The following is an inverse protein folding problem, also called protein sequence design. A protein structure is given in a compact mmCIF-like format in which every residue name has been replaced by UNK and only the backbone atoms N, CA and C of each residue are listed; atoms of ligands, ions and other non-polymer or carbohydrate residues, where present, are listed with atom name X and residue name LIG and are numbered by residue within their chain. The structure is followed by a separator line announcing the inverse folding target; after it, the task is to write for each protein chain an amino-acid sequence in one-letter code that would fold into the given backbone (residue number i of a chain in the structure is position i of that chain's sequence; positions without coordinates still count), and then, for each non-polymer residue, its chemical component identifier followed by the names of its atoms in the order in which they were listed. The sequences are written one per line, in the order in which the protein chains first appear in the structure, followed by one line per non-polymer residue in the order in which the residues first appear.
data_IF_521976794143
#
_entry.id   IF_521976794143
#
_cell.length_a   1.000
_cell.length_b   1.000
_cell.length_c   1.000
_cell.angle_alpha   90.00
_cell.angle_beta   90.00
_cell.angle_gamma   90.00
#
_symmetry.space_group_name_H-M   'P 1'
#
loop_
_entity.id
_entity.type
_entity.pdbx_description
1 polymer ?
#
# COMPACT_ATOMS: atom_id res chain seq x y z
N UNK A 1 6.49 7.44 -22.25
CA UNK A 1 5.47 7.33 -23.21
C UNK A 1 4.67 7.15 -22.16
N UNK A 2 3.09 8.13 -21.83
CA UNK A 2 2.33 7.88 -20.80
C UNK A 2 0.87 7.26 -21.63
N UNK A 3 1.46 5.50 -21.06
CA UNK A 3 0.20 4.87 -21.09
C UNK A 3 -1.17 5.28 -20.58
N UNK A 4 -2.01 5.75 -21.42
CA UNK A 4 -3.44 6.06 -20.52
C UNK A 4 -3.89 4.92 -19.41
N UNK A 5 -3.93 5.46 -18.22
CA UNK A 5 -5.33 4.74 -17.53
C UNK A 5 -6.29 4.65 -17.74
N UNK A 6 -7.07 3.41 -18.56
CA UNK A 6 -8.60 3.66 -19.62
C UNK A 6 -9.23 3.92 -18.24
N UNK A 7 -9.57 5.38 -18.41
CA UNK A 7 -11.28 5.35 -17.29
C UNK A 7 -12.19 4.87 -17.52
N UNK A 8 -11.90 4.02 -16.47
CA UNK A 8 -13.35 2.75 -16.36
C UNK A 8 -14.52 3.07 -15.29
N UNK A 9 -15.73 4.07 -15.77
CA UNK A 9 -16.84 4.15 -15.32
C UNK A 9 -18.05 3.28 -14.97
N UNK A 10 -18.18 2.48 -14.10
CA UNK A 10 -18.82 1.54 -13.44
C UNK A 10 -19.55 2.40 -12.09
N UNK A 11 -20.81 2.73 -12.44
CA UNK A 11 -21.63 3.54 -11.69
C UNK A 11 -20.93 4.96 -11.17
N UNK A 12 -21.34 5.20 -10.15
CA UNK A 12 -20.67 7.14 -9.92
C UNK A 12 -19.55 7.07 -9.60
N UNK A 13 -18.16 6.33 -9.75
CA UNK A 13 -17.20 6.26 -9.06
C UNK A 13 -16.13 5.97 -10.31
N UNK A 14 -15.39 7.36 -10.65
CA UNK A 14 -14.31 7.26 -11.61
C UNK A 14 -12.98 6.70 -11.13
N UNK A 15 -12.22 5.95 -11.15
CA UNK A 15 -10.75 5.88 -11.42
C UNK A 15 -9.81 6.40 -11.99
N UNK A 16 -8.68 7.35 -11.36
CA UNK A 16 -7.90 7.54 -12.48
C UNK A 16 -6.31 7.51 -11.61
N UNK A 17 -5.18 8.14 -11.85
CA UNK A 17 -4.08 8.10 -11.03
C UNK A 17 -4.04 8.98 -10.61
N UNK A 18 -3.58 9.51 -9.06
CA UNK A 18 -3.68 10.72 -8.37
C UNK A 18 -2.54 11.56 -8.33
N UNK A 19 -3.38 12.39 -8.15
CA UNK A 19 -2.00 13.82 -8.35
C UNK A 19 -1.54 14.58 -7.15
N UNK A 20 -0.81 15.49 -7.19
CA UNK A 20 -0.55 15.69 -5.91
C UNK A 20 -1.79 16.68 -5.36
N UNK A 21 -2.72 17.04 -6.41
CA UNK A 21 -3.93 17.65 -5.78
C UNK A 21 -4.95 17.36 -4.87
N UNK A 22 -4.69 15.60 -5.39
CA UNK A 22 -5.59 14.51 -4.45
C UNK A 22 -5.24 14.16 -3.45
N UNK A 23 -3.77 14.29 -3.35
CA UNK A 23 -2.77 13.67 -2.01
C UNK A 23 -3.50 13.51 -0.69
N UNK A 24 -3.46 15.27 -0.16
CA UNK A 24 -4.03 14.87 1.08
C UNK A 24 -5.41 15.13 1.27
N UNK A 25 -6.38 14.39 0.48
CA UNK A 25 -7.92 13.99 0.33
C UNK A 25 -7.38 11.87 0.42
N UNK A 26 -6.55 11.77 0.25
CA UNK A 26 -5.90 10.84 0.17
C UNK A 26 -5.46 10.27 1.45
N UNK A 27 -4.49 11.14 1.91
CA UNK A 27 -4.05 11.42 3.27
C UNK A 27 -4.49 11.32 5.24
N UNK A 28 -6.16 12.11 4.38
CA UNK A 28 -7.16 11.71 5.56
C UNK A 28 -8.30 10.59 5.26
N UNK A 29 -8.30 9.58 4.30
CA UNK A 29 -9.06 8.58 3.81
C UNK A 29 -7.73 7.60 4.47
N UNK A 30 -6.69 7.60 4.38
CA UNK A 30 -6.00 6.13 5.00
C UNK A 30 -5.71 6.94 6.45
N UNK A 31 -6.15 8.13 7.31
CA UNK A 31 -6.18 8.27 8.50
C UNK A 31 -7.39 7.57 9.20
N UNK A 32 -8.58 7.95 8.38
CA UNK A 32 -10.01 7.50 8.94
C UNK A 32 -9.78 5.94 8.87
N UNK A 33 -9.51 5.62 7.44
CA UNK A 33 -9.42 3.64 7.45
C UNK A 33 -8.40 3.03 8.40
N UNK A 34 -7.36 3.71 8.49
CA UNK A 34 -6.19 2.99 9.00
C UNK A 34 -5.97 3.69 10.58
N UNK A 35 -6.55 4.34 11.48
CA UNK A 35 -6.34 5.12 12.54
C UNK A 35 -5.09 4.41 13.62
N UNK A 36 -5.03 3.22 13.83
CA UNK A 36 -4.24 1.71 14.47
C UNK A 36 -3.30 1.97 13.86
N UNK A 37 -2.71 2.05 12.39
CA UNK A 37 -1.45 1.58 11.46
C UNK A 37 -0.68 2.35 12.17
N UNK A 38 0.90 2.13 12.16
CA UNK A 38 1.82 3.16 12.10
C UNK A 38 2.16 3.76 11.71
N UNK A 39 1.40 3.81 10.10
CA UNK A 39 1.57 5.17 9.24
C UNK A 39 0.56 6.01 9.58
N UNK A 40 -0.37 5.85 9.75
CA UNK A 40 -1.82 6.99 10.50
C UNK A 40 -0.41 7.48 11.69
N UNK A 41 -0.36 6.45 12.89
CA UNK A 41 0.09 7.10 14.22
C UNK A 41 1.30 7.81 13.81
N UNK A 42 2.42 8.13 12.74
CA UNK A 42 3.35 8.70 12.52
C UNK A 42 3.01 9.93 11.85
N UNK A 43 1.56 10.03 11.40
CA UNK A 43 0.93 11.60 11.06
C UNK A 43 1.01 11.78 9.94
N UNK A 44 0.12 12.72 10.12
CA UNK A 44 -0.39 13.23 8.20
C UNK A 44 1.06 13.63 7.08
N UNK A 45 2.53 14.44 7.84
CA UNK A 45 3.36 14.42 7.34
C UNK A 45 4.22 13.49 6.76
N UNK A 46 4.51 12.42 7.71
CA UNK A 46 5.00 11.05 7.43
C UNK A 46 4.20 10.64 6.00
N UNK A 47 2.67 10.25 6.25
CA UNK A 47 1.79 9.47 5.45
C UNK A 47 1.98 10.38 3.85
N UNK A 48 1.87 11.62 4.09
CA UNK A 48 1.83 12.04 2.78
C UNK A 48 3.26 11.77 1.99
N UNK A 49 3.97 11.90 2.64
CA UNK A 49 5.61 11.68 2.11
C UNK A 49 5.81 10.23 1.87
N UNK A 50 4.82 8.87 2.35
CA UNK A 50 4.80 8.01 2.26
C UNK A 50 3.95 7.65 0.72
N UNK A 51 2.76 8.23 0.53
CA UNK A 51 1.93 8.09 -0.61
C UNK A 51 2.63 8.78 -1.26
N UNK A 52 3.37 10.29 -1.80
CA UNK A 52 3.77 10.81 -2.37
C UNK A 52 5.13 9.99 -3.38
N UNK A 53 5.79 9.39 -2.44
CA UNK A 53 6.54 8.30 -2.76
C UNK A 53 6.61 7.11 -4.07
N UNK A 54 5.49 6.98 -4.22
CA UNK A 54 4.45 6.01 -5.12
C UNK A 54 4.31 7.12 -6.35
N UNK A 55 3.84 8.51 -5.99
CA UNK A 55 3.40 9.07 -6.94
C UNK A 55 4.56 9.93 -7.73
N UNK A 56 5.62 9.90 -7.17
CA UNK A 56 6.97 10.77 -7.58
C UNK A 56 7.60 9.66 -8.07
N UNK A 57 7.33 7.98 -8.52
CA UNK A 57 8.33 7.24 -9.19
C UNK A 57 7.80 6.51 -10.25
N UNK A 58 8.18 7.14 -11.64
CA UNK A 58 7.09 6.26 -12.61
C UNK A 58 6.86 4.78 -12.70
N UNK A 59 7.41 3.98 -12.10
CA UNK A 59 7.22 2.66 -11.33
C UNK A 59 6.69 2.27 -10.61
N UNK A 60 5.96 3.33 -9.71
CA UNK A 60 5.34 3.64 -8.53
C UNK A 60 3.40 3.35 -9.54
N UNK A 61 2.90 3.20 -8.61
CA UNK A 61 1.37 2.59 -8.83
C UNK A 61 0.55 3.45 -8.05
N UNK A 62 -0.18 4.56 -8.44
CA UNK A 62 -0.69 5.18 -7.21
C UNK A 62 -2.22 5.79 -8.03
N UNK A 63 -3.49 5.24 -7.36
CA UNK A 63 -4.46 5.12 -8.13
C UNK A 63 -5.42 5.85 -6.89
N UNK A 64 -6.63 6.87 -7.38
CA UNK A 64 -7.77 7.27 -6.52
C UNK A 64 -9.13 7.12 -7.37
N UNK A 65 -10.12 6.42 -6.35
CA UNK A 65 -11.57 6.38 -6.79
C UNK A 65 -12.07 7.72 -6.64
N UNK A 66 -13.06 8.76 -7.33
CA UNK A 66 -13.43 9.99 -7.06
C UNK A 66 -14.79 9.61 -7.23
N UNK A 67 -15.69 10.07 -6.35
CA UNK A 67 -16.90 10.56 -6.91
C UNK A 67 -17.13 11.39 -7.99
N UNK A 68 -18.51 11.55 -8.45
CA UNK A 68 -18.79 12.63 -9.89
C UNK A 68 -18.66 14.28 -9.62
N UNK A 69 -18.84 14.30 -8.06
CA UNK A 69 -18.43 15.76 -7.53
C UNK A 69 -17.14 16.21 -7.40
N UNK A 70 -16.44 15.41 -7.42
CA UNK A 70 -14.66 15.47 -7.76
C UNK A 70 -13.80 14.88 -5.67
N UNK A 71 -14.82 14.24 -5.44
CA UNK A 71 -14.54 13.75 -4.08
C UNK A 71 -13.15 12.52 -4.13
N UNK A 72 -12.61 12.41 -3.14
CA UNK A 72 -11.70 11.18 -3.18
C UNK A 72 -12.46 10.31 -1.96
N UNK A 73 -12.78 9.06 -2.84
CA UNK A 73 -13.54 7.99 -1.95
C UNK A 73 -12.72 7.02 -1.57
N UNK A 74 -11.48 6.83 -1.98
CA UNK A 74 -10.60 5.71 -1.83
C UNK A 74 -9.49 5.78 -2.71
N UNK A 75 -8.41 4.65 -2.47
CA UNK A 75 -6.85 4.80 -3.34
C UNK A 75 -6.53 3.78 -3.19
N UNK A 76 -5.73 3.32 -3.70
CA UNK A 76 -4.82 2.24 -3.46
C UNK A 76 -3.02 2.65 -4.42
N UNK A 77 -2.02 2.10 -3.64
CA UNK A 77 -0.48 2.70 -3.99
C UNK A 77 0.30 1.04 -3.82
N UNK A 78 0.79 0.96 -4.68
CA UNK A 78 1.90 0.15 -4.75
C UNK A 78 3.11 0.19 -5.83
N UNK A 79 4.22 -0.79 -5.64
CA UNK A 79 5.10 -0.59 -6.40
C UNK A 79 6.32 -2.07 -6.61
N UNK A 80 6.99 -2.25 -7.84
CA UNK A 80 7.43 -3.29 -8.02
C UNK A 80 8.51 -3.52 -6.71
N UNK A 81 8.59 -4.93 -6.39
CA UNK A 81 9.00 -5.41 -5.33
C UNK A 81 10.60 -5.08 -4.95
N UNK A 82 11.35 -4.79 -6.21
CA UNK A 82 12.59 -4.28 -5.84
C UNK A 82 12.82 -2.65 -5.56
N UNK A 83 11.99 -2.18 -5.58
CA UNK A 83 12.14 -0.49 -5.77
C UNK A 83 11.53 0.10 -3.67
N UNK A 84 10.72 -1.42 -3.24
CA UNK A 84 10.33 -0.96 -1.78
C UNK A 84 11.44 -0.78 -0.76
N UNK A 85 12.54 -1.55 -1.08
CA UNK A 85 13.37 -0.91 -0.07
C UNK A 85 14.14 0.46 -0.14
N UNK A 86 14.34 0.81 -0.98
CA UNK A 86 14.73 2.07 -1.51
C UNK A 86 13.71 3.02 -0.86
N UNK A 87 12.24 3.11 -1.27
CA UNK A 87 11.33 3.61 -1.21
C UNK A 87 11.57 3.95 0.36
N UNK A 88 11.27 2.53 1.10
CA UNK A 88 11.51 2.34 2.58
C UNK A 88 12.80 3.63 3.08
N UNK A 89 13.87 3.28 2.57
CA UNK A 89 15.06 4.16 3.45
C UNK A 89 15.06 5.81 2.94
N UNK A 90 14.40 6.11 1.63
CA UNK A 90 13.77 7.47 1.14
C UNK A 90 12.98 7.85 2.69
N UNK A 91 12.13 6.86 3.36
CA UNK A 91 10.86 7.28 4.40
C UNK A 91 11.76 7.72 5.51
N UNK A 92 13.08 7.31 5.92
CA UNK A 92 13.48 7.38 7.38
C UNK A 92 13.83 9.41 7.68
N UNK A 93 13.73 9.97 7.05
CA UNK A 93 13.65 11.28 7.61
C UNK A 93 12.42 11.42 8.44
N UNK A 94 11.87 11.39 7.57
CA UNK A 94 10.11 11.85 7.90
C UNK A 94 9.38 10.98 8.84
N UNK A 95 9.99 9.69 8.90
CA UNK A 95 10.19 8.60 10.01
C UNK A 95 10.68 9.14 11.46
N UNK A 96 11.56 9.30 11.24
CA UNK A 96 12.54 10.34 12.44
C UNK A 96 11.82 11.23 12.95
N UNK A 97 11.62 12.22 12.29
CA UNK A 97 10.96 14.08 12.48
C UNK A 97 9.60 13.68 13.16
N UNK A 98 8.74 12.54 12.33
CA UNK A 98 7.61 12.03 13.00
C UNK A 98 7.78 11.71 14.32
N UNK A 99 8.87 10.89 14.80
CA UNK A 99 9.41 10.35 16.24
C UNK A 99 9.49 11.50 17.16
N UNK A 100 10.17 12.31 16.56
CA UNK A 100 10.55 13.08 17.50
C UNK A 100 9.51 14.32 17.98
N UNK A 101 8.59 14.63 16.78
CA UNK A 101 7.98 15.31 17.39
C UNK A 101 6.70 14.64 18.05
N UNK A 102 6.99 13.44 18.59
CA UNK A 102 5.18 12.54 19.11
C UNK A 102 6.10 11.47 19.95
N UNK A 103 7.29 11.78 21.25
CA UNK A 103 8.45 10.61 21.70
C UNK A 103 7.11 9.77 22.49
N UNK A 104 5.85 9.69 22.47
CA UNK A 104 4.97 8.69 23.13
C UNK A 104 4.82 7.87 22.27
N UNK A 105 4.74 7.88 21.10
CA UNK A 105 4.63 6.58 20.20
C UNK A 105 5.94 5.76 20.61
N UNK A 106 7.13 5.79 21.04
CA UNK A 106 7.76 4.64 22.08
C UNK A 106 7.56 4.46 23.20
N UNK A 107 6.44 4.47 23.25
CA UNK A 107 5.74 3.82 24.83
C UNK A 107 4.83 2.47 24.38
N UNK A 108 4.81 3.16 23.12
CA UNK A 108 4.07 1.77 22.73
C UNK A 108 5.02 -0.08 21.56
N UNK A 109 4.64 -0.48 22.83
CA UNK A 109 5.38 -1.78 22.12
C UNK A 109 5.52 -2.49 20.90
N UNK A 110 4.13 -2.43 20.09
CA UNK A 110 4.25 -2.54 18.72
C UNK A 110 4.78 -1.63 18.07
N UNK A 111 4.81 -0.29 18.48
CA UNK A 111 5.71 0.84 17.34
C UNK A 111 7.25 0.39 17.91
N UNK A 112 7.49 0.24 18.68
CA UNK A 112 8.90 -0.12 18.91
C UNK A 112 9.75 -1.77 18.31
N UNK A 113 8.61 -2.30 18.24
CA UNK A 113 9.27 -3.41 17.49
C UNK A 113 9.42 -3.70 16.23
N UNK A 114 8.26 -2.52 15.29
CA UNK A 114 7.95 -1.98 13.88
C UNK A 114 9.30 -0.99 13.49
N UNK A 115 9.24 -0.43 14.40
CA UNK A 115 10.60 0.68 14.39
C UNK A 115 12.27 0.12 14.63
N UNK A 116 12.15 -0.78 15.58
CA UNK A 116 13.25 -1.89 15.76
C UNK A 116 13.84 -2.61 14.74
N UNK A 117 12.59 -3.23 14.09
CA UNK A 117 12.59 -3.93 13.10
C UNK A 117 12.95 -3.30 11.82
N UNK A 118 12.57 -2.39 11.40
CA UNK A 118 12.56 -0.88 10.32
C UNK A 118 14.61 -0.47 10.28
N UNK A 119 15.09 -0.73 11.94
CA UNK A 119 15.94 0.00 11.70
C UNK A 119 17.48 -1.00 11.81
N UNK A 120 16.87 -2.26 12.44
CA UNK A 120 17.52 -3.83 11.57
C UNK A 120 17.65 -4.28 10.66
N UNK A 121 16.11 -3.87 9.28
CA UNK A 121 16.56 -3.88 8.22
C UNK A 121 17.52 -3.30 7.56
N UNK A 122 17.99 -2.09 8.08
CA UNK A 122 18.51 -0.83 7.36
C UNK A 122 19.74 -1.19 7.62
N UNK A 123 20.18 -1.38 8.95
CA UNK A 123 21.53 -1.78 9.76
C UNK A 123 21.92 -3.22 10.00
N UNK A 124 20.86 -4.03 9.67
CA UNK A 124 21.18 -5.51 10.43
C UNK A 124 21.23 -6.36 9.15
N UNK A 125 22.39 -7.31 9.21
CA UNK A 125 22.39 -8.81 8.64
C UNK A 125 21.49 -8.98 7.68
N UNK A 126 21.40 -9.13 6.73
CA UNK A 126 20.65 -10.04 5.53
C UNK A 126 20.64 -11.37 6.17
N UNK A 127 19.60 -11.72 7.12
CA UNK A 127 18.88 -13.36 7.12
C UNK A 127 18.99 -13.73 6.35
N UNK A 128 19.42 -14.18 5.24
CA UNK A 128 19.77 -14.82 3.73
C UNK A 128 17.54 -15.52 4.21
N UNK A 129 17.34 -15.20 2.97
CA UNK A 129 16.16 -15.39 2.75
C UNK A 129 15.86 -17.20 2.69
N UNK A 130 15.16 -17.65 3.54
CA UNK A 130 14.54 -19.26 3.50
C UNK A 130 14.04 -19.07 1.89
N UNK A 131 15.05 -20.18 1.11
CA UNK A 131 13.87 -20.03 -0.69
C UNK A 131 12.66 -19.91 0.08
N UNK A 132 12.00 -18.81 -0.36
CA UNK A 132 10.63 -18.07 -0.46
C UNK A 132 10.10 -19.18 -2.09
N UNK A 133 8.90 -19.49 -2.57
CA UNK A 133 8.70 -19.73 -3.68
C UNK A 133 8.80 -18.43 -3.98
N UNK A 134 9.39 -18.40 -5.62
CA UNK A 134 9.76 -17.30 -6.31
C UNK A 134 8.28 -16.75 -7.05
N UNK A 135 8.21 -15.89 -6.67
CA UNK A 135 7.01 -15.21 -7.48
C UNK A 135 7.37 -15.14 -9.22
N UNK A 136 6.51 -15.71 -10.48
CA UNK A 136 7.17 -15.11 -11.42
C UNK A 136 7.13 -13.31 -11.71
N UNK A 137 8.48 -12.81 -12.19
CA UNK A 137 8.80 -11.72 -12.34
C UNK A 137 8.43 -10.74 -13.52
N UNK A 138 8.28 -9.71 -13.53
CA UNK A 138 8.52 -8.67 -12.64
C UNK A 138 7.28 -8.83 -11.64
N UNK A 139 7.49 -8.26 -10.36
CA UNK A 139 6.35 -8.57 -9.20
C UNK A 139 5.90 -7.56 -8.95
N UNK A 140 4.38 -6.70 -8.85
CA UNK A 140 4.23 -5.53 -8.30
C UNK A 140 3.69 -5.92 -7.27
N UNK A 141 4.06 -4.92 -5.99
CA UNK A 141 3.37 -5.45 -4.59
C UNK A 141 2.65 -3.96 -4.53
N UNK A 142 1.39 -4.90 -4.26
CA UNK A 142 0.31 -3.82 -3.59
C UNK A 142 0.43 -3.47 -2.30
N UNK A 143 1.08 -2.24 -1.83
CA UNK A 143 1.26 -1.80 -0.37
C UNK A 143 0.38 -0.99 0.58
N UNK A 144 -0.60 -0.14 -0.37
CA UNK A 144 -1.73 0.47 0.55
C UNK A 144 -2.77 0.11 -0.41
N UNK A 145 -3.87 -0.17 0.18
CA UNK A 145 -5.42 0.33 -0.41
C UNK A 145 -6.45 0.35 0.63
N UNK A 146 -7.14 1.66 0.85
CA UNK A 146 -8.13 2.29 1.40
C UNK A 146 -9.41 2.92 1.01
N UNK A 147 -10.36 2.54 1.28
CA UNK A 147 -11.60 3.06 1.19
C UNK A 147 -12.06 3.94 2.49
N UNK A 148 -12.39 5.17 2.00
CA UNK A 148 -13.48 6.28 2.83
C UNK A 148 -14.56 5.28 3.63
N UNK A 149 -14.63 5.36 4.96
CA UNK A 149 -15.66 4.74 5.97
C UNK A 149 -16.80 4.81 5.45
N UNK A 150 -16.77 6.26 4.65
CA UNK A 150 -18.39 6.69 4.30
C UNK A 150 -18.69 6.05 3.01
N UNK A 151 -18.04 5.55 2.35
CA UNK A 151 -17.75 5.61 1.16
C UNK A 151 -17.71 3.80 1.03
N UNK A 152 -17.85 2.92 1.81
CA UNK A 152 -17.71 1.62 2.06
C UNK A 152 -19.09 0.63 1.72
N UNK A 153 -19.23 -0.16 1.35
CA UNK A 153 -20.32 -0.87 0.36
C UNK A 153 -20.86 0.00 -0.80
N UNK A 154 -20.12 0.52 -1.42
CA UNK A 154 -20.31 1.14 -2.77
C UNK A 154 -19.38 0.65 -3.78
N UNK A 155 -18.61 -0.63 -3.69
CA UNK A 155 -17.56 -1.09 -4.59
C UNK A 155 -16.28 -0.29 -4.93
N UNK A 156 -16.40 0.71 -4.21
CA UNK A 156 -15.21 1.72 -4.58
C UNK A 156 -14.19 0.66 -4.55
N UNK A 157 -13.79 -0.56 -3.15
CA UNK A 157 -12.66 -1.01 -3.54
C UNK A 157 -12.06 -2.20 -4.29
N UNK A 158 -13.24 -2.70 -4.80
CA UNK A 158 -13.71 -3.82 -6.09
C UNK A 158 -12.78 -2.45 -7.25
N UNK A 159 -13.19 -1.30 -7.36
CA UNK A 159 -12.84 -0.24 -8.58
C UNK A 159 -11.43 -0.26 -8.26
N UNK A 160 -11.03 0.01 -7.33
CA UNK A 160 -9.38 0.22 -6.75
C UNK A 160 -8.97 -1.00 -7.28
N UNK A 161 -8.97 -2.19 -7.12
CA UNK A 161 -8.45 -3.38 -6.97
C UNK A 161 -8.34 -3.83 -8.75
N UNK A 162 -9.67 -3.89 -9.27
CA UNK A 162 -9.36 -3.86 -10.88
C UNK A 162 -8.46 -2.95 -11.54
N UNK A 163 -8.75 -1.37 -11.07
CA UNK A 163 -7.59 -1.04 -11.59
C UNK A 163 -6.13 -1.11 -10.87
N UNK A 164 -5.49 -1.42 -9.93
CA UNK A 164 -4.63 -1.50 -9.69
C UNK A 164 -4.52 -2.99 -10.54
N UNK A 165 -4.97 -4.06 -11.27
CA UNK A 165 -4.62 -4.90 -11.67
C UNK A 165 -4.31 -4.81 -13.11
N UNK A 166 -5.97 -3.89 -13.48
CA UNK A 166 -5.18 -3.48 -15.14
C UNK A 166 -3.80 -2.70 -15.51
N UNK A 167 -3.23 -1.80 -14.17
CA UNK A 167 -2.16 -1.29 -14.17
C UNK A 167 -0.85 -2.11 -14.34
N UNK A 168 -0.94 -3.19 -13.44
CA UNK A 168 0.11 -4.32 -13.54
C UNK A 168 0.30 -5.08 -14.29
N UNK A 169 -0.59 -5.01 -15.53
CA UNK A 169 -0.68 -6.01 -16.73
C UNK A 169 -0.33 -4.84 -17.67
N UNK A 170 -0.55 -3.90 -17.79
CA UNK A 170 -0.55 -3.03 -18.94
C UNK A 170 0.82 -2.89 -18.69
N UNK A 171 1.80 -2.77 -17.18
CA UNK A 171 3.15 -2.98 -17.05
C UNK A 171 4.01 -4.40 -17.42
N UNK A 172 2.94 -5.22 -18.12
CA UNK A 172 3.75 -6.90 -18.31
C UNK A 172 4.30 -7.68 -16.76
N UNK A 173 3.54 -6.98 -15.75
CA UNK A 173 3.48 -7.81 -14.24
C UNK A 173 2.90 -9.17 -14.34
N UNK A 174 3.72 -10.15 -14.20
CA UNK A 174 3.91 -11.66 -14.28
C UNK A 174 3.35 -11.65 -12.85
N UNK A 175 3.25 -11.78 -11.57
CA UNK A 175 2.48 -11.43 -10.74
C UNK A 175 2.24 -10.69 -9.93
N UNK A 176 1.40 -10.45 -8.92
CA UNK A 176 0.74 -9.67 -7.71
C UNK A 176 1.40 -10.42 -6.62
N UNK A 177 2.19 -8.77 -5.41
CA UNK A 177 1.93 -9.92 -4.21
C UNK A 177 1.29 -8.47 -3.19
N UNK A 178 0.85 -9.19 -1.90
CA UNK A 178 0.94 -7.45 -0.78
C UNK A 178 0.74 -8.43 0.53
N UNK A 179 0.63 -7.87 1.63
CA UNK A 179 0.97 -8.29 2.85
C UNK A 179 -0.39 -8.04 3.62
N UNK A 180 -0.94 -8.47 4.64
CA UNK A 180 -1.96 -8.06 5.64
C UNK A 180 -1.96 -8.63 6.96
N UNK A 181 -2.34 -7.85 7.85
CA UNK A 181 -2.40 -8.74 9.16
C UNK A 181 -3.63 -9.65 9.06
N UNK A 182 -3.25 -10.65 10.16
CA UNK A 182 -3.62 -11.97 10.06
C UNK A 182 -5.24 -11.50 10.61
N UNK A 183 -5.23 -10.45 11.69
CA UNK A 183 -6.16 -10.66 12.37
C UNK A 183 -7.53 -9.76 11.82
N UNK A 184 -6.98 -8.68 10.30
CA UNK A 184 -7.99 -8.01 9.43
C UNK A 184 -8.30 -9.26 8.50
N UNK A 185 -9.67 -9.64 9.18
CA UNK A 185 -10.20 -11.06 8.44
C UNK A 185 -11.41 -10.08 7.20
N UNK A 186 -11.32 -9.22 7.17
CA UNK A 186 -11.94 -8.13 5.96
C UNK A 186 -11.45 -8.33 5.08
N UNK A 187 -10.05 -7.38 5.42
CA UNK A 187 -9.25 -7.62 4.14
C UNK A 187 -8.73 -9.02 3.77
N UNK A 188 -8.87 -10.00 4.03
CA UNK A 188 -8.32 -11.11 3.49
C UNK A 188 -9.19 -11.75 2.72
N UNK A 189 -10.98 -11.51 3.45
CA UNK A 189 -11.96 -12.24 2.81
C UNK A 189 -12.22 -11.11 1.11
N UNK A 190 -11.62 -10.25 1.58
CA UNK A 190 -12.23 -9.04 0.19
C UNK A 190 -11.23 -9.48 -0.89
N UNK A 191 -9.21 -9.92 -0.27
CA UNK A 191 -8.29 -10.25 -1.35
C UNK A 191 -8.75 -11.92 -2.09
N UNK A 192 -9.33 -12.80 -1.07
CA UNK A 192 -9.61 -14.05 -1.59
C UNK A 192 -11.12 -14.31 -2.63
N UNK A 193 -11.74 -13.21 -2.48
CA UNK A 193 -12.92 -12.92 -3.36
C UNK A 193 -12.26 -12.47 -4.72
N UNK A 194 -11.32 -11.79 -4.76
CA UNK A 194 -10.48 -11.05 -6.05
C UNK A 194 -9.81 -12.16 -6.47
N UNK A 195 -9.31 -13.61 -6.03
CA UNK A 195 -8.67 -14.33 -6.83
C UNK A 195 -7.20 -14.31 -6.35
N UNK A 196 -6.86 -13.69 -4.89
CA UNK A 196 -5.70 -13.82 -4.35
C UNK A 196 -5.79 -15.12 -4.08
N UNK A 197 -4.12 -15.69 -3.32
CA UNK A 197 -4.37 -17.10 -2.61
C UNK A 197 -2.74 -16.30 -1.42
N UNK A 198 -3.43 -17.07 -0.67
CA UNK A 198 -2.14 -17.10 0.36
C UNK A 198 -1.40 -17.42 0.15
N UNK A 199 -0.01 -17.09 0.32
CA UNK A 199 1.05 -17.54 -0.28
C UNK A 199 2.52 -17.93 1.32
N UNK A 200 2.84 -18.60 1.03
CA UNK A 200 3.87 -18.86 1.94
C UNK A 200 4.86 -18.81 1.25
N UNK A 201 5.77 -17.65 1.49
CA UNK A 201 6.87 -17.13 1.49
C UNK A 201 7.91 -17.23 2.60
N UNK A 202 8.69 -16.63 2.76
CA UNK A 202 9.20 -16.82 3.87
C UNK A 202 9.32 -15.33 4.11
N UNK A 203 8.22 -15.40 5.22
CA UNK A 203 8.12 -13.67 6.18
C UNK A 203 8.68 -13.66 6.70
N UNK A 204 9.26 -12.32 6.54
CA UNK A 204 10.59 -11.61 7.54
C UNK A 204 9.55 -11.64 8.88
N UNK A 205 10.47 -11.62 9.78
CA UNK A 205 9.78 -11.91 11.24
C UNK A 205 8.94 -11.13 11.25
N UNK A 206 7.90 -11.00 11.05
CA UNK A 206 6.66 -10.40 11.58
C UNK A 206 5.51 -10.75 11.33
N UNK A 207 4.43 -10.51 11.97
CA UNK A 207 2.98 -10.36 11.89
C UNK A 207 2.22 -11.16 10.64
N UNK A 208 2.52 -10.90 9.65
CA UNK A 208 2.05 -10.46 8.77
C UNK A 208 1.46 -11.35 7.60
N UNK A 209 0.45 -11.43 7.19
CA UNK A 209 0.59 -13.23 6.02
C UNK A 209 0.63 -12.36 4.31
N UNK A 210 1.06 -13.43 3.53
CA UNK A 210 1.14 -12.57 2.51
C UNK A 210 0.20 -13.23 1.57
N UNK A 211 -0.54 -12.77 0.69
CA UNK A 211 -1.29 -12.58 -0.26
C UNK A 211 -0.71 -13.34 -2.27
N UNK A 212 -0.85 -13.70 -2.58
CA UNK A 212 -0.37 -13.30 -4.18
C UNK A 212 -1.68 -13.36 -5.33
N UNK A 213 -1.12 -13.04 -6.53
CA UNK A 213 -2.33 -13.66 -7.79
C UNK A 213 -0.77 -13.52 -9.18
N UNK A 214 -1.29 -14.36 -10.03
CA UNK A 214 -0.23 -14.89 -10.99
C UNK A 214 -1.59 -14.50 -12.36
N UNK A 215 -0.52 -13.93 -13.15
CA UNK A 215 -1.31 -13.29 -14.74
C UNK A 215 -1.26 -14.58 -15.34
#
# INVERSE_FOLDING_TARGET
MNSPVSNVTVGTVKVARLTEGALDAVVEIHMAAFPEYMNAQLGRGYLRSFLRGFLLRPEGVAIVAMSESGQALGYVAGAPVELLPEMNRALVPAASLAVCLRPWLLGTARIRRTAWNRVASIFGRRSEPKAAPLLPMPTLSLVSIGVDPQARGRSVGEQLMKGFEQEARARGCASLRLSVYPENAGARRFYERHGWVPFQGTVPPGDAMYYSKIF
#
